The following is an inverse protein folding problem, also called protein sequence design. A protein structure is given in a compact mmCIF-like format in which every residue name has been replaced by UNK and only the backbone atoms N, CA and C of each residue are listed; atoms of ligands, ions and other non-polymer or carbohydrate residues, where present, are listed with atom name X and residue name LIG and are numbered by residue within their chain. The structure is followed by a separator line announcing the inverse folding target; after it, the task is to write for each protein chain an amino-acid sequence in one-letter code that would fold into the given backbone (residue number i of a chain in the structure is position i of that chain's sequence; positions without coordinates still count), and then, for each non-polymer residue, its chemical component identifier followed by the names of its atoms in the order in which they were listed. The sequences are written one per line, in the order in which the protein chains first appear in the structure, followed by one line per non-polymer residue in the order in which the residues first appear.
data_IF_724514708112
#
_entry.id   IF_724514708112
#
_cell.length_a   1.000
_cell.length_b   1.000
_cell.length_c   1.000
_cell.angle_alpha   90.00
_cell.angle_beta   90.00
_cell.angle_gamma   90.00
#
_symmetry.space_group_name_H-M   'P 1'
#
loop_
_entity.id
_entity.type
_entity.pdbx_description
1 polymer ?
#
# COMPACT_ATOMS: atom_id res chain seq x y z
N UNK A 1 -7.06 -9.26 -46.18
CA UNK A 1 -7.49 -10.27 -45.42
C UNK A 1 -9.09 -9.93 -45.34
N UNK A 2 -9.71 -11.20 -44.86
CA UNK A 2 -10.93 -11.02 -45.52
C UNK A 2 -11.75 -11.18 -43.89
N UNK A 3 -10.79 -11.23 -43.39
CA UNK A 3 -11.12 -11.19 -41.07
C UNK A 3 -10.08 -10.99 -40.52
N UNK A 4 -10.89 -10.47 -39.02
CA UNK A 4 -9.99 -10.53 -38.20
C UNK A 4 -10.54 -11.15 -36.55
N UNK A 5 -10.10 -11.62 -35.79
CA UNK A 5 -10.33 -12.44 -34.48
C UNK A 5 -9.26 -11.98 -33.60
N UNK A 6 -10.31 -11.39 -32.83
CA UNK A 6 -9.30 -11.68 -31.41
C UNK A 6 -9.99 -12.47 -30.13
N UNK A 7 -8.41 -13.33 -30.00
CA UNK A 7 -8.86 -14.36 -28.61
C UNK A 7 -7.79 -13.84 -27.64
N UNK A 8 -8.94 -14.09 -26.29
CA UNK A 8 -8.03 -13.76 -25.49
C UNK A 8 -7.45 -15.07 -24.56
N UNK A 9 -6.13 -14.84 -24.17
CA UNK A 9 -5.57 -15.63 -23.07
C UNK A 9 -6.44 -16.12 -21.97
N UNK A 10 -6.40 -17.79 -21.72
CA UNK A 10 -7.06 -18.24 -20.85
C UNK A 10 -6.68 -17.71 -19.22
N UNK A 11 -5.40 -17.43 -19.17
CA UNK A 11 -4.61 -17.30 -18.09
C UNK A 11 -4.93 -15.84 -17.23
N UNK A 12 -5.50 -15.12 -18.11
CA UNK A 12 -6.04 -13.58 -17.42
C UNK A 12 -7.21 -13.53 -16.57
N UNK A 13 -7.09 -12.92 -15.58
CA UNK A 13 -7.65 -13.24 -14.63
C UNK A 13 -9.35 -12.76 -14.90
N UNK A 14 -9.36 -11.17 -15.68
CA UNK A 14 -10.92 -10.72 -16.20
C UNK A 14 -10.82 -11.19 -17.41
N UNK A 15 -12.16 -11.43 -17.91
CA UNK A 15 -12.68 -11.61 -19.23
C UNK A 15 -13.86 -10.35 -19.97
N UNK A 16 -13.74 -10.81 -21.39
CA UNK A 16 -14.89 -9.58 -22.03
C UNK A 16 -14.40 -7.98 -22.23
N UNK A 17 -12.76 -7.69 -21.82
CA UNK A 17 -12.33 -6.39 -21.43
C UNK A 17 -12.66 -5.30 -22.83
N UNK A 18 -11.63 -6.02 -23.59
CA UNK A 18 -11.74 -5.27 -25.27
C UNK A 18 -12.79 -6.13 -25.79
N UNK A 19 -13.38 -5.33 -27.11
CA UNK A 19 -13.80 -5.63 -28.17
C UNK A 19 -12.66 -5.15 -29.29
N UNK A 20 -12.50 -6.15 -29.68
CA UNK A 20 -12.28 -5.44 -31.38
C UNK A 20 -13.31 -4.62 -32.18
N UNK A 21 -13.31 -3.56 -32.85
CA UNK A 21 -13.75 -2.67 -33.83
C UNK A 21 -13.55 -3.48 -35.09
N UNK A 22 -13.90 -3.98 -35.98
CA UNK A 22 -13.63 -4.79 -37.35
C UNK A 22 -12.89 -3.91 -38.21
N UNK A 23 -14.02 -2.49 -38.21
CA UNK A 23 -14.12 -1.33 -39.28
C UNK A 23 -12.86 -0.49 -39.25
N UNK A 24 -12.08 -0.13 -37.82
CA UNK A 24 -11.20 0.68 -37.23
C UNK A 24 -10.23 0.09 -37.28
N UNK A 25 -9.98 -1.23 -36.98
CA UNK A 25 -9.23 -2.15 -36.42
C UNK A 25 -8.74 -1.53 -34.97
N UNK A 26 -9.46 -1.16 -34.23
CA UNK A 26 -9.10 -0.64 -32.82
C UNK A 26 -9.61 -1.27 -31.99
N UNK A 27 -9.04 -1.54 -30.67
CA UNK A 27 -9.44 -2.06 -29.57
C UNK A 27 -10.53 -1.29 -29.08
N UNK A 28 -11.68 -1.23 -28.44
CA UNK A 28 -12.80 -0.90 -27.53
C UNK A 28 -12.65 -1.53 -26.44
N UNK A 29 -12.48 -0.48 -25.32
CA UNK A 29 -12.39 -0.84 -23.59
C UNK A 29 -14.29 -0.96 -23.91
N UNK A 30 -14.58 -2.22 -23.18
CA UNK A 30 -16.21 -2.70 -22.93
C UNK A 30 -16.33 -2.68 -21.66
N UNK A 31 -15.32 -2.79 -20.32
CA UNK A 31 -15.29 -3.02 -19.31
C UNK A 31 -14.68 -2.28 -18.19
N UNK A 32 -15.08 -1.66 -16.96
CA UNK A 32 -13.97 -1.02 -16.38
C UNK A 32 -12.79 -1.85 -16.01
N UNK A 33 -11.37 -1.34 -15.81
CA UNK A 33 -10.12 -1.55 -15.47
C UNK A 33 -9.79 -1.47 -13.84
N UNK A 34 -9.03 -2.25 -13.63
CA UNK A 34 -8.87 -2.30 -12.13
C UNK A 34 -7.71 -3.17 -12.13
N UNK A 35 -6.32 -2.47 -11.50
CA UNK A 35 -5.04 -2.68 -12.08
C UNK A 35 -4.97 -3.90 -10.76
N UNK A 36 -5.63 -3.58 -9.71
CA UNK A 36 -5.72 -4.13 -8.18
C UNK A 36 -6.24 -5.60 -8.47
N UNK A 37 -7.01 -5.89 -9.75
CA UNK A 37 -7.70 -6.89 -10.02
C UNK A 37 -6.54 -7.87 -11.04
N UNK A 38 -6.69 -7.00 -12.16
CA UNK A 38 -5.48 -7.64 -12.92
C UNK A 38 -4.93 -6.36 -13.92
N UNK A 39 -3.42 -6.65 -13.99
CA UNK A 39 -2.75 -5.71 -14.44
C UNK A 39 -2.08 -5.67 -16.10
N UNK A 40 -2.25 -7.11 -15.82
CA UNK A 40 -1.99 -7.45 -17.52
C UNK A 40 -2.47 -8.05 -17.91
N UNK A 41 -3.57 -8.13 -19.63
CA UNK A 41 -4.26 -8.70 -20.35
C UNK A 41 -3.12 -8.91 -21.71
N UNK A 42 -3.83 -10.14 -22.36
CA UNK A 42 -2.70 -11.72 -23.34
C UNK A 42 -4.00 -11.23 -23.92
N UNK A 43 -3.80 -10.64 -25.36
CA UNK A 43 -4.83 -11.77 -26.61
C UNK A 43 -3.73 -11.67 -27.68
N UNK A 44 -4.33 -12.49 -28.56
CA UNK A 44 -3.98 -12.77 -29.91
C UNK A 44 -4.51 -12.56 -31.01
N UNK A 45 -4.24 -11.72 -31.80
CA UNK A 45 -4.76 -11.10 -32.62
C UNK A 45 -4.91 -12.16 -34.38
N UNK A 46 -5.65 -12.86 -34.45
CA UNK A 46 -5.60 -13.73 -36.11
C UNK A 46 -6.39 -13.06 -36.71
N UNK A 47 -5.34 -12.44 -38.08
CA UNK A 47 -5.92 -11.85 -39.43
C UNK A 47 -5.73 -13.23 -40.24
N UNK A 48 -7.09 -13.68 -40.99
CA UNK A 48 -7.27 -14.60 -42.26
C UNK A 48 -7.14 -13.72 -43.57
N UNK A 49 -6.58 -14.39 -44.58
CA UNK A 49 -6.66 -13.94 -45.41
C UNK A 49 -8.29 -14.58 -46.68
N UNK A 50 -8.23 -14.28 -48.12
CA UNK A 50 -9.67 -14.47 -48.37
C UNK A 50 -9.08 -15.98 -49.30
N UNK A 51 -8.24 -16.25 -49.52
CA UNK A 51 -7.33 -17.01 -50.54
C UNK A 51 -7.91 -18.50 -50.31
N UNK A 52 -7.37 -19.48 -51.60
CA UNK A 52 -8.24 -20.90 -51.60
C UNK A 52 -6.39 -21.55 -51.77
N UNK A 53 -5.83 -22.24 -51.05
CA UNK A 53 -6.14 -22.37 -49.48
C UNK A 53 -6.21 -20.94 -48.43
N UNK A 54 -6.97 -21.02 -47.85
CA UNK A 54 -6.86 -19.46 -46.46
C UNK A 54 -5.49 -19.87 -45.79
N UNK A 55 -4.99 -18.77 -46.18
CA UNK A 55 -3.89 -18.36 -45.06
C UNK A 55 -3.68 -17.09 -43.67
N UNK A 56 -3.36 -17.52 -42.08
CA UNK A 56 -3.52 -16.88 -41.33
C UNK A 56 -2.28 -16.47 -40.53
N UNK A 57 -2.23 -15.39 -40.37
CA UNK A 57 -1.21 -14.51 -39.46
C UNK A 57 -1.31 -14.11 -37.43
N UNK A 58 -0.25 -14.55 -37.17
CA UNK A 58 -1.19 -14.44 -35.80
C UNK A 58 -0.29 -13.10 -34.81
N UNK A 59 -0.65 -12.35 -34.13
CA UNK A 59 0.03 -11.54 -33.50
C UNK A 59 -0.34 -11.40 -31.69
N UNK A 60 0.61 -11.67 -31.43
CA UNK A 60 0.29 -11.11 -29.79
C UNK A 60 -0.15 -9.80 -29.10
N UNK A 61 -0.75 -9.47 -28.53
CA UNK A 61 -0.95 -8.25 -28.01
C UNK A 61 -0.71 -8.42 -26.52
N UNK A 62 0.12 -7.37 -25.67
CA UNK A 62 0.07 -7.65 -24.47
C UNK A 62 -0.05 -6.06 -23.77
N UNK A 63 -1.12 -5.92 -23.17
CA UNK A 63 -1.77 -4.78 -22.97
C UNK A 63 -1.52 -5.07 -21.24
N UNK A 64 -0.88 -3.69 -20.87
CA UNK A 64 -0.53 -3.09 -19.47
C UNK A 64 -1.77 -2.21 -18.74
N UNK A 65 -2.00 -2.57 -17.89
CA UNK A 65 -2.69 -1.59 -16.86
C UNK A 65 -2.00 -0.91 -16.05
N UNK A 66 -2.08 0.56 -16.22
CA UNK A 66 -1.53 1.81 -15.37
C UNK A 66 -2.27 1.87 -14.32
N UNK A 67 -1.24 1.90 -13.19
CA UNK A 67 -1.68 2.16 -11.97
C UNK A 67 -2.13 3.53 -11.51
N UNK A 68 -3.28 3.64 -10.74
CA UNK A 68 -4.00 4.86 -10.52
C UNK A 68 -3.94 4.65 -8.80
N UNK A 69 -3.70 6.05 -8.27
CA UNK A 69 -3.97 6.32 -6.94
C UNK A 69 -5.04 6.17 -6.50
N UNK A 70 -5.95 4.93 -6.58
CA UNK A 70 -7.70 4.80 -6.20
C UNK A 70 -7.75 3.76 -4.78
N UNK A 71 -6.67 3.14 -4.27
CA UNK A 71 -6.78 3.26 -2.48
C UNK A 71 -6.20 4.26 -2.19
N UNK A 72 -5.89 3.87 -0.20
CA UNK A 72 -5.90 4.68 0.85
C UNK A 72 -5.18 3.87 1.96
N UNK A 73 -4.18 3.86 2.26
CA UNK A 73 -3.66 3.21 3.32
C UNK A 73 -4.42 2.72 4.40
N UNK A 74 -4.29 1.50 4.84
CA UNK A 74 -5.08 0.84 5.86
C UNK A 74 -4.41 0.96 6.95
N UNK A 75 -4.40 1.00 8.11
CA UNK A 75 -3.51 0.59 9.55
C UNK A 75 -3.89 -0.81 9.59
N UNK A 76 -2.70 -1.81 9.84
CA UNK A 76 -3.27 -3.20 10.33
C UNK A 76 -3.68 -2.92 11.95
N UNK A 77 -3.50 -1.84 12.69
CA UNK A 77 -4.20 -2.19 13.72
C UNK A 77 -4.93 -0.57 14.37
N UNK A 78 -5.81 0.25 15.00
CA UNK A 78 -6.22 0.81 14.76
C UNK A 78 -5.49 1.45 16.49
N UNK A 79 -5.14 0.54 17.18
CA UNK A 79 -4.61 0.43 18.52
C UNK A 79 -3.36 -0.01 18.74
N UNK A 80 -2.62 0.07 19.91
CA UNK A 80 -1.60 -0.62 20.12
C UNK A 80 -0.70 -0.23 21.35
N UNK A 81 -1.09 -1.30 22.46
CA UNK A 81 -0.54 -1.01 23.80
C UNK A 81 0.58 -1.74 24.00
N UNK A 82 1.55 -0.94 24.60
CA UNK A 82 3.15 -1.43 25.17
C UNK A 82 3.38 -0.67 26.43
N UNK A 83 4.12 -1.61 27.01
CA UNK A 83 4.50 -1.55 28.26
C UNK A 83 6.12 -1.36 28.16
N UNK A 84 6.62 -0.50 28.72
CA UNK A 84 7.80 -0.25 28.78
C UNK A 84 8.61 -0.14 29.95
N UNK A 85 10.08 -0.70 30.36
CA UNK A 85 10.52 -0.29 31.84
C UNK A 85 11.00 0.84 31.70
N UNK A 86 11.26 1.55 33.17
CA UNK A 86 12.09 2.97 32.93
C UNK A 86 12.90 2.87 32.72
N UNK A 87 13.62 1.60 32.91
CA UNK A 87 15.28 0.98 32.56
C UNK A 87 15.54 1.10 31.14
N UNK A 88 14.45 0.98 29.85
CA UNK A 88 14.79 0.55 28.46
C UNK A 88 15.89 1.49 28.16
N UNK A 89 16.93 0.93 27.35
CA UNK A 89 17.91 1.73 26.80
C UNK A 89 17.16 2.48 25.64
N UNK A 90 17.80 3.47 25.66
CA UNK A 90 17.38 4.46 24.08
C UNK A 90 17.88 3.56 23.30
N UNK A 91 17.49 3.75 21.55
CA UNK A 91 17.39 3.29 20.72
C UNK A 91 16.81 1.63 20.81
N UNK A 92 16.08 0.99 21.65
CA UNK A 92 15.30 -0.04 21.97
C UNK A 92 14.28 0.49 20.91
N UNK A 93 13.67 -0.77 20.68
CA UNK A 93 12.69 -1.00 19.24
C UNK A 93 11.63 -1.18 20.64
N UNK A 94 10.47 0.07 20.25
CA UNK A 94 9.20 -0.25 21.17
C UNK A 94 7.74 -1.34 20.80
N UNK A 95 7.76 -0.62 19.23
CA UNK A 95 6.67 -1.80 18.33
C UNK A 95 7.48 -1.43 17.22
N UNK A 96 6.35 -1.59 16.08
CA UNK A 96 6.64 -1.63 14.49
C UNK A 96 5.40 -1.39 14.36
N UNK A 97 4.84 -0.20 13.77
CA UNK A 97 3.72 0.32 13.03
C UNK A 97 3.73 -0.35 11.53
N UNK A 98 2.21 -0.66 11.09
CA UNK A 98 2.25 -1.89 9.61
C UNK A 98 0.66 -1.04 9.01
N UNK A 99 1.25 -0.38 8.11
CA UNK A 99 -0.25 -0.40 7.54
C UNK A 99 0.32 -0.71 5.78
N UNK A 100 -0.96 -0.66 4.90
CA UNK A 100 -1.10 -1.43 3.72
C UNK A 100 -1.85 -0.49 2.79
N UNK A 101 -1.84 -0.57 1.76
CA UNK A 101 -2.08 0.34 0.15
C UNK A 101 -2.14 -0.84 -0.51
N UNK A 102 -3.23 -0.86 -1.81
CA UNK A 102 -2.80 -1.92 -2.84
C UNK A 102 -2.57 -1.15 -3.81
N UNK A 103 -2.34 -0.39 -4.22
CA UNK A 103 -1.59 0.72 -5.06
C UNK A 103 -0.55 0.67 -5.46
N UNK A 104 0.25 0.76 -6.44
CA UNK A 104 1.86 0.44 -7.11
C UNK A 104 2.74 1.35 -7.05
N UNK A 105 3.69 1.17 -6.74
CA UNK A 105 5.03 2.30 -6.76
C UNK A 105 4.74 3.17 -5.76
N UNK A 106 5.12 5.06 -6.35
CA UNK A 106 4.66 5.55 -5.20
C UNK A 106 3.23 5.72 -4.54
N UNK A 107 2.70 5.30 -5.79
CA UNK A 107 0.54 5.66 -4.81
C UNK A 107 0.57 4.52 -3.67
N UNK A 108 1.51 2.76 -4.04
CA UNK A 108 1.69 2.20 -2.79
C UNK A 108 2.83 2.55 -1.43
N UNK A 109 3.33 3.51 -1.79
CA UNK A 109 4.39 3.39 -0.77
C UNK A 109 4.22 4.56 0.25
N UNK A 110 4.26 3.76 1.32
CA UNK A 110 3.39 4.36 2.97
C UNK A 110 4.91 5.38 3.06
N UNK A 111 4.82 6.29 4.06
CA UNK A 111 4.98 6.71 4.91
C UNK A 111 4.64 6.92 6.31
N UNK A 112 5.47 6.77 7.47
CA UNK A 112 4.85 7.00 8.66
C UNK A 112 5.75 8.38 9.21
N UNK A 113 4.73 9.03 10.00
CA UNK A 113 4.84 9.91 10.88
C UNK A 113 3.94 9.92 12.25
N UNK A 114 4.70 10.77 12.98
CA UNK A 114 4.27 11.06 14.51
C UNK A 114 3.41 12.40 14.44
N UNK A 115 2.24 12.13 14.13
CA UNK A 115 0.98 13.22 14.28
C UNK A 115 0.57 14.03 15.20
N UNK A 116 0.91 13.32 16.58
CA UNK A 116 0.37 13.88 17.51
C UNK A 116 1.09 12.88 19.13
N UNK A 117 1.40 13.92 20.06
CA UNK A 117 2.06 13.11 21.17
C UNK A 117 1.23 13.77 22.37
N UNK A 118 0.38 12.68 23.46
CA UNK A 118 0.13 13.19 24.53
C UNK A 118 1.32 12.45 26.30
N UNK A 119 1.82 13.05 26.82
CA UNK A 119 1.81 14.82 26.74
C UNK A 119 2.76 15.33 25.61
N UNK A 120 2.18 16.88 25.14
CA UNK A 120 3.22 17.35 24.95
C UNK A 120 4.82 17.54 24.69
N UNK A 121 4.75 17.92 25.92
CA UNK A 121 6.27 17.30 26.55
C UNK A 121 7.25 16.38 26.29
N UNK A 122 6.74 15.23 26.12
CA UNK A 122 7.01 14.44 25.63
C UNK A 122 7.55 14.70 24.45
N UNK A 123 7.65 15.71 23.03
CA UNK A 123 8.14 15.53 22.31
C UNK A 123 9.53 15.03 22.23
N UNK A 124 10.18 14.33 21.19
CA UNK A 124 11.45 13.69 20.91
C UNK A 124 11.74 12.51 21.84
N UNK A 125 10.74 12.32 22.78
CA UNK A 125 10.77 10.69 23.58
C UNK A 125 10.68 9.66 22.98
N UNK A 126 9.82 9.96 21.61
CA UNK A 126 10.29 8.82 20.39
C UNK A 126 10.25 9.11 19.13
N UNK A 127 11.53 8.09 18.17
CA UNK A 127 11.47 8.32 17.16
C UNK A 127 11.03 7.13 16.28
N UNK A 128 10.29 7.68 15.21
CA UNK A 128 9.69 7.06 14.32
C UNK A 128 10.47 6.92 12.66
N UNK A 129 10.76 5.66 12.50
CA UNK A 129 11.18 5.65 11.10
C UNK A 129 10.02 5.51 10.12
N UNK A 130 10.88 6.64 9.23
CA UNK A 130 8.66 6.73 8.54
C UNK A 130 8.99 5.69 7.12
N UNK A 131 10.07 4.92 6.86
CA UNK A 131 9.70 3.87 6.02
C UNK A 131 9.53 2.40 6.42
N UNK A 132 10.22 2.05 7.86
CA UNK A 132 10.06 0.96 8.18
C UNK A 132 8.86 0.92 9.42
N UNK A 133 8.15 2.10 9.53
CA UNK A 133 7.55 2.24 10.64
C UNK A 133 8.06 1.70 12.27
N UNK A 134 9.47 1.66 12.29
CA UNK A 134 9.97 0.80 13.66
C UNK A 134 10.08 2.50 14.63
N UNK A 135 8.89 2.62 15.55
CA UNK A 135 9.17 3.34 16.66
C UNK A 135 10.24 2.91 17.73
N UNK A 136 10.92 3.78 18.21
CA UNK A 136 12.17 3.66 18.91
C UNK A 136 11.58 4.54 19.87
N UNK A 137 12.78 4.22 21.48
CA UNK A 137 12.97 5.61 22.75
C UNK A 137 14.01 6.09 21.98
N UNK A 138 14.04 7.44 22.26
CA UNK A 138 15.09 8.31 21.50
C UNK A 138 15.58 8.96 23.07
N UNK A 139 14.81 8.94 24.32
CA UNK A 139 14.81 9.37 25.82
C UNK A 139 14.78 8.61 26.43
N UNK A 140 15.60 8.58 27.36
CA UNK A 140 15.43 7.85 29.02
C UNK A 140 13.87 8.30 29.50
N UNK A 141 13.22 6.98 30.06
CA UNK A 141 11.94 7.09 30.65
C UNK A 141 12.48 7.06 32.32
N UNK A 142 11.15 7.97 32.76
CA UNK A 142 11.11 8.40 34.30
C UNK A 142 9.55 8.22 34.67
N UNK A 143 9.62 6.92 35.64
CA UNK A 143 8.65 6.80 36.34
C UNK A 143 7.57 7.78 36.62
N UNK A 144 8.69 8.28 37.37
CA UNK A 144 8.10 9.68 38.54
C UNK A 144 7.82 10.87 37.68
N UNK A 145 8.51 10.96 36.88
CA UNK A 145 8.33 12.00 35.70
C UNK A 145 6.83 12.14 34.67
N UNK A 146 6.67 11.01 34.34
CA UNK A 146 5.41 10.88 32.89
C UNK A 146 5.37 9.15 33.12
N UNK A 147 4.40 8.57 33.35
CA UNK A 147 3.57 7.13 33.45
C UNK A 147 3.19 6.76 32.22
N UNK A 148 2.86 7.49 31.52
CA UNK A 148 1.98 7.34 30.17
C UNK A 148 2.19 8.32 28.96
N UNK A 149 2.31 7.82 28.16
CA UNK A 149 2.58 8.11 26.65
C UNK A 149 1.11 7.81 25.85
N UNK A 150 0.50 9.19 24.90
CA UNK A 150 -0.22 8.48 23.89
C UNK A 150 0.22 9.19 22.71
N UNK A 151 0.61 7.94 21.42
CA UNK A 151 1.17 9.13 20.04
C UNK A 151 0.01 8.39 19.12
N UNK A 152 -0.30 9.66 18.15
CA UNK A 152 -1.13 9.37 17.01
C UNK A 152 -0.48 9.27 16.09
N UNK A 153 -0.37 8.02 15.20
CA UNK A 153 0.98 7.26 14.05
C UNK A 153 -0.42 7.87 12.73
N UNK A 154 0.30 8.63 12.13
CA UNK A 154 -0.18 8.95 10.83
C UNK A 154 0.53 8.12 9.56
N UNK A 155 -0.12 6.71 8.72
CA UNK A 155 0.39 6.63 7.68
C UNK A 155 -0.29 7.03 6.40
N UNK A 156 0.61 8.09 5.18
CA UNK A 156 0.35 8.35 3.93
C UNK A 156 1.31 7.93 3.09
N UNK A 157 0.57 7.37 1.85
CA UNK A 157 1.40 7.18 0.10
C UNK A 157 2.02 8.40 0.09
N UNK A 158 2.56 8.70 -1.30
CA UNK A 158 2.72 9.41 -1.79
C UNK A 158 1.89 9.86 -3.49
N UNK A 159 0.33 9.38 -3.56
CA UNK A 159 -0.16 9.67 -4.61
C UNK A 159 -0.80 10.59 -4.01
N UNK A 160 -1.99 11.24 -5.00
CA UNK A 160 -2.71 12.14 -4.95
C UNK A 160 -4.29 11.94 -4.91
N UNK A 161 -4.81 12.71 -3.61
CA UNK A 161 -6.02 12.02 -3.36
C UNK A 161 -6.32 11.08 -2.34
N UNK A 162 -5.35 10.60 -1.79
CA UNK A 162 -5.65 9.52 -0.71
C UNK A 162 -5.94 10.04 0.20
N UNK A 163 -6.09 9.28 1.42
CA UNK A 163 -6.89 9.59 2.86
C UNK A 163 -5.55 9.08 3.38
N UNK A 164 -5.16 9.17 4.58
CA UNK A 164 -4.09 9.39 5.46
C UNK A 164 -4.95 8.03 6.82
N UNK A 165 -4.43 7.28 6.95
CA UNK A 165 -4.66 6.43 8.12
C UNK A 165 -4.00 6.83 9.10
N UNK A 166 -4.76 6.47 10.39
CA UNK A 166 -4.15 6.75 11.91
C UNK A 166 -4.25 5.58 12.50
N UNK A 167 -3.29 5.18 13.44
CA UNK A 167 -3.15 4.11 14.57
C UNK A 167 -2.80 5.34 15.59
N UNK A 168 -2.96 4.90 17.01
CA UNK A 168 -2.82 5.05 18.27
C UNK A 168 -1.59 4.04 18.67
N UNK A 169 -0.86 4.51 19.50
CA UNK A 169 0.04 4.17 20.72
C UNK A 169 0.41 4.63 21.61
N UNK A 170 -0.31 3.42 22.97
CA UNK A 170 -0.54 4.05 24.03
C UNK A 170 0.83 2.93 24.76
N UNK A 171 1.72 3.84 25.15
CA UNK A 171 2.97 3.36 26.21
C UNK A 171 2.58 3.35 27.22
N UNK A 172 2.96 2.28 28.26
CA UNK A 172 2.89 2.47 30.19
C UNK A 172 4.18 2.36 30.79
N UNK A 173 4.86 3.43 31.24
CA UNK A 173 5.86 3.59 31.89
C UNK A 173 5.73 2.66 32.88
N UNK A 174 6.75 1.34 33.26
CA UNK A 174 6.78 0.20 34.31
C UNK A 174 7.70 0.80 35.86
N UNK A 175 7.28 1.08 36.80
CA UNK A 175 8.38 1.39 37.73
C UNK A 175 9.45 -0.04 37.87
N UNK A 176 10.58 0.29 37.98
CA UNK A 176 11.75 -0.46 38.60
C UNK A 176 11.90 0.36 39.68
N UNK A 177 11.70 1.15 40.77
CA UNK A 177 12.07 1.35 42.09
C UNK A 177 13.11 1.61 42.34
N UNK A 178 13.48 2.58 41.96
CA UNK A 178 14.66 2.47 41.80
C UNK A 178 15.17 4.11 42.24
N UNK A 179 14.19 5.43 42.96
CA UNK A 179 14.03 5.99 43.71
C UNK A 179 13.29 5.64 45.48
N UNK A 180 13.87 6.04 46.27
CA UNK A 180 13.44 5.72 47.64
C UNK A 180 12.11 6.82 47.86
N UNK A 181 11.08 6.16 48.73
CA UNK A 181 9.73 6.87 49.03
C UNK A 181 9.77 8.26 49.72
#
# INVERSE_FOLDING_TARGET
IQGYKLIQDEQNKIKNVFQLQQDLLSLRLIKLLDREICDILIYTLIATDGGQPRLSGRMKITIKIMDVNDNSPIMDRKEIYVQLSELTPIDNLVTRIHAFDGDSGLNGQIRYSISLIDPPSANKTFKLDSESGELKLAKLLDYEIEKHYRLTICAADRGQGSMPAFSIVDVTVKDENDNEP
#
